data_IF_627578801238
#
_entry.id   IF_627578801238
#
_cell.length_a   1.000
_cell.length_b   1.000
_cell.length_c   1.000
_cell.angle_alpha   90.00
_cell.angle_beta   90.00
_cell.angle_gamma   90.00
#
_symmetry.space_group_name_H-M   'P 1'
#
loop_
_entity.id
_entity.type
_entity.pdbx_description
1 polymer ?
#
# COMPACT_ATOMS: atom_id res chain seq x y z
N UNK A 1 -4.93 14.73 -12.61
CA UNK A 1 -4.58 15.42 -11.50
C UNK A 1 -3.08 14.77 -11.24
N UNK A 2 -2.36 16.31 -10.68
CA UNK A 2 -1.35 15.86 -9.58
C UNK A 2 -0.93 16.93 -8.62
N UNK A 3 -0.27 16.43 -7.82
CA UNK A 3 0.23 17.70 -6.93
C UNK A 3 1.69 17.78 -6.79
N UNK A 4 2.25 18.79 -6.41
CA UNK A 4 3.68 19.08 -6.44
C UNK A 4 4.35 19.05 -5.23
N UNK A 5 5.35 18.50 -4.37
CA UNK A 5 5.94 18.64 -3.46
C UNK A 5 7.83 19.11 -3.77
N UNK A 6 7.51 20.54 -3.35
CA UNK A 6 8.43 21.38 -3.35
C UNK A 6 10.08 20.63 -3.45
N UNK A 7 10.33 20.45 -1.98
CA UNK A 7 11.41 19.82 -1.72
C UNK A 7 11.06 18.13 -1.22
N UNK A 8 12.07 17.13 -1.97
CA UNK A 8 11.59 15.66 -1.00
C UNK A 8 12.66 14.91 -1.12
N UNK A 9 13.58 13.82 -0.67
CA UNK A 9 14.03 13.36 -1.09
C UNK A 9 13.58 11.92 -1.97
N UNK A 10 14.80 12.23 -3.09
CA UNK A 10 14.21 11.14 -4.50
C UNK A 10 14.60 10.00 -4.05
N UNK A 11 13.60 9.21 -4.30
CA UNK A 11 13.77 7.23 -4.64
C UNK A 11 13.31 7.14 -6.12
N UNK A 12 14.07 6.12 -6.58
CA UNK A 12 13.73 5.91 -8.44
C UNK A 12 13.56 4.50 -8.22
N UNK A 13 13.40 3.99 -9.20
CA UNK A 13 12.74 2.62 -9.80
C UNK A 13 14.11 2.50 -10.72
N UNK A 14 14.51 0.72 -10.08
CA UNK A 14 14.07 -0.39 -9.99
C UNK A 14 13.84 -0.26 -8.37
N UNK A 15 12.45 -0.24 -8.06
CA UNK A 15 12.18 -0.06 -6.43
C UNK A 15 11.85 -2.13 -6.21
N UNK A 16 12.76 -2.66 -5.83
CA UNK A 16 12.55 -4.49 -5.52
C UNK A 16 11.20 -4.50 -4.90
N UNK A 17 9.97 -4.34 -5.19
CA UNK A 17 9.08 -4.79 -4.23
C UNK A 17 8.30 -5.42 -5.05
N UNK A 18 7.45 -6.77 -4.71
CA UNK A 18 6.44 -7.74 -4.78
C UNK A 18 5.37 -6.30 -6.12
N UNK A 19 5.06 -6.37 -7.13
CA UNK A 19 3.90 -6.29 -8.07
C UNK A 19 2.70 -5.63 -7.24
N UNK A 20 2.72 -4.19 -6.72
CA UNK A 20 1.37 -3.91 -6.53
C UNK A 20 0.45 -4.27 -6.72
N UNK A 21 -0.82 -4.89 -6.05
CA UNK A 21 -2.31 -5.04 -6.07
C UNK A 21 -2.68 -3.71 -6.56
N UNK A 22 -2.34 -2.44 -6.25
CA UNK A 22 -3.19 -1.52 -7.21
C UNK A 22 -2.04 -0.40 -7.21
N UNK A 23 -1.45 0.16 -8.02
CA UNK A 23 -0.25 1.06 -8.27
C UNK A 23 -1.57 2.61 -7.86
N UNK A 24 -1.46 3.42 -6.96
CA UNK A 24 -2.15 4.89 -7.24
C UNK A 24 -1.37 5.70 -7.33
N UNK A 25 0.13 6.16 -7.00
CA UNK A 25 1.03 7.10 -7.64
C UNK A 25 2.25 6.61 -8.19
N UNK A 26 2.86 7.36 -9.11
CA UNK A 26 3.94 7.57 -9.75
C UNK A 26 4.48 8.47 -9.94
N UNK A 27 5.40 9.01 -8.73
CA UNK A 27 6.55 10.33 -8.56
C UNK A 27 7.39 10.32 -9.73
N UNK A 28 7.45 11.81 -10.42
CA UNK A 28 8.74 12.13 -11.28
C UNK A 28 9.50 12.99 -10.73
N UNK A 29 10.80 13.16 -10.26
CA UNK A 29 11.62 13.90 -10.00
C UNK A 29 12.47 14.45 -10.61
N UNK A 30 13.03 15.96 -10.26
CA UNK A 30 13.51 16.87 -11.33
C UNK A 30 15.32 15.98 -11.66
N UNK A 31 15.48 15.03 -11.25
CA UNK A 31 16.45 14.32 -11.55
C UNK A 31 16.36 13.37 -12.79
N UNK A 32 15.29 13.31 -13.13
CA UNK A 32 14.90 12.57 -14.22
C UNK A 32 14.31 10.81 -13.81
N UNK A 33 14.33 10.76 -12.68
CA UNK A 33 13.78 9.36 -12.33
C UNK A 33 12.19 9.39 -12.07
N UNK A 34 11.60 8.27 -11.85
CA UNK A 34 10.19 7.64 -11.29
C UNK A 34 10.71 7.12 -10.51
N UNK A 35 9.28 6.99 -9.77
CA UNK A 35 8.73 6.01 -8.74
C UNK A 35 7.65 5.60 -8.45
N UNK A 36 6.98 4.01 -8.04
CA UNK A 36 5.90 4.05 -7.65
C UNK A 36 5.94 4.29 -5.97
N UNK A 37 5.46 5.37 -5.90
CA UNK A 37 5.08 6.28 -4.55
C UNK A 37 3.69 6.08 -4.13
N UNK A 38 3.06 5.33 -4.09
CA UNK A 38 1.78 4.87 -3.78
C UNK A 38 1.30 3.59 -4.02
N UNK A 39 1.15 2.85 -3.18
CA UNK A 39 1.14 1.03 -3.41
C UNK A 39 0.31 0.48 -2.32
N UNK A 40 -1.20 -0.02 -3.24
CA UNK A 40 -1.68 -1.14 -2.38
C UNK A 40 -1.14 -2.56 -1.89
N UNK A 41 -1.36 -3.10 -1.45
CA UNK A 41 -1.19 -4.62 -1.11
C UNK A 41 -2.35 -5.08 -0.02
N UNK A 42 -2.53 -6.47 -0.20
CA UNK A 42 -3.12 -7.10 0.55
C UNK A 42 -2.57 -8.82 1.10
N UNK A 43 -2.08 -8.76 2.62
CA UNK A 43 -1.70 -9.90 2.97
C UNK A 43 -2.68 -10.25 4.34
N UNK A 44 -3.08 -11.60 3.77
CA UNK A 44 -4.28 -12.42 4.87
C UNK A 44 -5.77 -11.15 4.51
N UNK A 45 -5.60 -11.12 5.55
CA UNK A 45 -7.07 -10.56 5.26
C UNK A 45 -6.75 -8.56 5.76
N UNK A 46 -5.62 -8.56 5.91
CA UNK A 46 -5.16 -6.66 5.81
C UNK A 46 -4.34 -6.49 4.75
N UNK A 47 -4.39 -5.01 5.05
CA UNK A 47 -4.81 -4.09 4.12
C UNK A 47 -3.58 -3.17 4.10
N UNK A 48 -2.76 -3.10 3.07
CA UNK A 48 -1.61 -2.39 3.45
C UNK A 48 -0.83 -1.17 2.19
N UNK A 49 -0.78 -0.10 2.57
CA UNK A 49 -0.33 1.15 1.97
C UNK A 49 0.37 1.84 1.80
N UNK A 50 1.74 1.79 0.99
CA UNK A 50 2.80 2.38 1.23
C UNK A 50 3.09 3.50 0.09
N UNK A 51 3.04 4.12 1.23
CA UNK A 51 3.49 6.12 0.54
C UNK A 51 4.50 6.62 0.83
N UNK A 52 5.23 7.12 -0.72
CA UNK A 52 6.76 7.51 -0.06
C UNK A 52 7.23 9.09 0.39
N UNK A 53 6.54 9.72 -0.15
CA UNK A 53 7.21 11.40 1.01
C UNK A 53 6.45 11.17 2.22
N UNK A 54 7.78 11.95 2.77
CA UNK A 54 7.45 11.68 4.31
C UNK A 54 9.60 12.16 4.66
N UNK A 55 10.59 12.62 3.75
CA UNK A 55 12.21 12.78 4.51
C UNK A 55 12.07 13.51 5.28
N UNK A 56 12.46 13.16 6.64
CA UNK A 56 12.72 14.14 7.54
C UNK A 56 13.03 15.81 7.48
N UNK A 57 13.89 16.50 6.78
CA UNK A 57 14.55 17.15 6.34
C UNK A 57 13.41 18.26 6.06
N UNK A 58 12.55 17.81 5.59
CA UNK A 58 11.33 18.78 4.98
C UNK A 58 10.12 18.57 5.44
N UNK A 59 9.21 19.90 5.58
CA UNK A 59 7.89 19.63 6.68
C UNK A 59 6.48 18.98 5.46
N UNK A 60 6.65 17.84 5.14
CA UNK A 60 6.32 17.37 3.95
C UNK A 60 4.49 16.77 4.49
N UNK A 61 4.89 16.33 6.12
CA UNK A 61 3.55 15.90 6.94
C UNK A 61 2.96 17.66 7.10
N UNK A 62 3.25 18.06 6.96
CA UNK A 62 2.77 19.47 6.88
C UNK A 62 1.52 19.75 5.54
N UNK A 63 1.88 19.33 4.58
CA UNK A 63 1.13 19.38 3.30
C UNK A 63 0.14 19.15 3.36
N UNK A 64 -1.46 20.15 3.10
CA UNK A 64 -2.47 19.52 3.26
C UNK A 64 -2.91 18.18 2.49
N UNK A 65 -2.27 18.18 0.92
CA UNK A 65 -2.73 17.13 -0.20
C UNK A 65 -1.87 15.80 0.63
N UNK A 66 -0.63 15.63 1.28
CA UNK A 66 -0.21 14.75 1.66
C UNK A 66 -1.25 14.34 3.01
N UNK A 67 -1.97 14.94 3.91
CA UNK A 67 -2.42 14.85 5.19
C UNK A 67 -3.74 14.11 4.65
N UNK A 68 -3.82 14.37 3.38
CA UNK A 68 -5.56 14.10 2.92
C UNK A 68 -5.06 13.02 2.50
N UNK A 69 -4.31 12.54 2.00
CA UNK A 69 -3.78 10.59 0.88
C UNK A 69 -3.65 9.96 2.17
N UNK A 70 -3.05 9.91 3.28
CA UNK A 70 -2.68 9.43 4.36
C UNK A 70 -4.06 9.44 5.48
N UNK A 71 -4.82 10.33 5.55
CA UNK A 71 -6.01 10.34 5.86
C UNK A 71 -7.10 9.03 5.07
N UNK A 72 -7.55 9.20 4.00
CA UNK A 72 -7.55 8.58 2.78
C UNK A 72 -7.27 6.99 2.89
N UNK A 73 -6.00 6.99 3.03
CA UNK A 73 -5.54 5.31 3.28
C UNK A 73 -5.56 4.49 4.67
N UNK A 74 -5.71 5.40 5.93
CA UNK A 74 -6.32 5.34 7.03
C UNK A 74 -8.00 4.50 7.11
N UNK A 75 -8.58 5.14 6.02
CA UNK A 75 -9.97 5.14 6.05
C UNK A 75 -10.08 3.90 5.03
N UNK A 76 -9.53 3.74 3.93
CA UNK A 76 -9.64 2.16 3.11
C UNK A 76 -9.00 0.98 3.70
N UNK A 77 -7.27 1.40 4.11
CA UNK A 77 -7.16 0.35 5.54
C UNK A 77 -8.02 0.08 6.62
N UNK A 78 -9.00 0.73 7.01
CA UNK A 78 -9.89 -0.07 7.44
C UNK A 78 -10.05 -1.70 7.97
N UNK A 79 -10.19 -2.16 9.02
CA UNK A 79 -10.52 -3.83 8.50
C UNK A 79 -11.98 -3.78 8.34
N UNK A 80 -11.79 -5.09 7.79
CA UNK A 80 -13.55 -5.34 7.24
C UNK A 80 -13.90 -6.63 7.82
N UNK A 81 -15.38 -6.73 8.37
CA UNK A 81 -15.43 -7.65 9.25
C UNK A 81 -16.32 -8.65 8.19
N UNK A 82 -15.39 -9.95 8.99
CA UNK A 82 -15.76 -11.71 7.58
C UNK A 82 -15.22 -12.58 8.66
N UNK A 83 -15.54 -13.93 7.90
CA UNK A 83 -15.16 -15.17 8.70
C UNK A 83 -13.78 -15.30 9.23
N UNK A 84 -13.80 -15.81 10.40
CA UNK A 84 -12.48 -16.45 10.93
C UNK A 84 -11.51 -16.85 10.12
N UNK A 85 -9.80 -16.57 9.76
CA UNK A 85 -9.15 -17.29 9.20
C UNK A 85 -9.38 -18.98 9.89
N UNK A 86 -9.48 -19.62 9.85
CA UNK A 86 -9.59 -21.35 9.98
C UNK A 86 -8.32 -21.76 9.13
N UNK A 87 -7.21 -22.78 9.79
CA UNK A 87 -6.74 -23.68 9.75
C UNK A 87 -6.34 -24.50 10.08
N UNK A 88 -5.92 -25.58 9.67
CA UNK A 88 -5.68 -27.27 10.30
C UNK A 88 -6.46 -28.35 9.88
N UNK A 89 -6.37 -29.03 10.15
CA UNK A 89 -7.55 -30.84 10.21
C UNK A 89 -8.37 -30.93 10.24
N UNK A 90 -9.34 -30.76 8.94
CA UNK A 90 -10.74 -30.92 9.60
C UNK A 90 -11.35 -32.33 8.38
N UNK A 91 -12.64 -32.48 9.01
CA UNK A 91 -13.27 -33.52 8.96
C UNK A 91 -13.78 -33.23 7.83
N UNK A 92 -13.86 -34.46 6.64
CA UNK A 92 -14.62 -34.41 5.14
C UNK A 92 -16.12 -33.83 5.43
N UNK A 93 -16.16 -32.82 4.50
CA UNK A 93 -18.18 -32.30 4.84
C UNK A 93 -19.00 -33.43 4.00
N UNK A 94 -18.34 -34.22 2.89
CA UNK A 94 -18.76 -35.20 2.53
C UNK A 94 -18.61 -36.81 2.56
N UNK A 95 -18.75 -37.67 2.58
CA UNK A 95 -18.92 -38.93 2.45
C UNK A 95 -17.48 -39.48 2.02
N UNK A 96 -16.35 -39.99 2.38
CA UNK A 96 -15.68 -40.34 1.70
C UNK A 96 -15.41 -42.20 1.76
N UNK A 97 -15.38 -42.85 0.50
CA UNK A 97 -15.75 -44.63 0.67
C UNK A 97 -13.99 -44.85 1.13
N UNK A 98 -13.70 -45.31 1.80
CA UNK A 98 -12.75 -46.15 2.06
C UNK A 98 -12.24 -47.09 0.74
N UNK A 99 -10.99 -47.23 0.05
CA UNK A 99 -10.14 -47.87 -1.48
C UNK A 99 -10.47 -49.24 -0.92
#
# INVERSE_FOLDING_TARGET
DHFEIEHEEMYGERFDIPTPDRLVFVSWFAGGEVFRSGCCFNRGKGKIFYFQPGHETYPTYYQPEVLRVITNAVRWAAPVLGSPVIQGNYKPIEHIEAR
#
